data_IF_424797418106
#
_entry.id   IF_424797418106
#
_cell.length_a   1.000
_cell.length_b   1.000
_cell.length_c   1.000
_cell.angle_alpha   90.00
_cell.angle_beta   90.00
_cell.angle_gamma   90.00
#
_symmetry.space_group_name_H-M   'P 1'
#
loop_
_entity.id
_entity.type
_entity.pdbx_description
1 polymer ?
#
# COMPACT_ATOMS: atom_id res chain seq x y z
N UNK A 1 6.60 43.10 -26.41
CA UNK A 1 5.95 41.76 -26.66
C UNK A 1 6.01 40.62 -24.99
N UNK A 2 4.97 40.54 -24.55
CA UNK A 2 4.41 40.18 -23.61
C UNK A 2 5.00 38.63 -24.02
N UNK A 3 5.89 37.67 -22.98
CA UNK A 3 6.53 36.63 -23.44
C UNK A 3 4.54 35.39 -23.58
N UNK A 4 4.28 35.13 -24.59
CA UNK A 4 3.35 33.74 -24.95
C UNK A 4 3.80 32.76 -24.05
N UNK A 5 3.42 32.67 -22.67
CA UNK A 5 3.56 31.68 -21.61
C UNK A 5 2.66 30.44 -22.26
N UNK A 6 2.98 29.64 -23.05
CA UNK A 6 2.23 28.35 -23.47
C UNK A 6 1.84 27.58 -22.86
N UNK A 7 0.55 27.45 -22.04
CA UNK A 7 -0.44 27.04 -21.37
C UNK A 7 0.28 25.71 -20.96
N UNK A 8 0.55 25.40 -19.79
CA UNK A 8 0.46 23.61 -19.58
C UNK A 8 -0.50 22.91 -20.12
N UNK A 9 0.12 21.97 -21.07
CA UNK A 9 -1.31 21.20 -21.76
C UNK A 9 -1.98 20.41 -20.83
N UNK A 10 -1.65 20.33 -19.10
CA UNK A 10 -3.18 20.15 -18.30
C UNK A 10 -3.47 20.68 -17.62
N UNK A 11 -3.00 22.02 -17.60
CA UNK A 11 -4.04 23.18 -17.44
C UNK A 11 -5.17 23.19 -18.49
N UNK A 12 -4.55 23.73 -19.61
CA UNK A 12 -5.32 23.97 -21.03
C UNK A 12 -6.75 22.26 -21.34
N UNK A 13 -6.16 21.27 -20.79
CA UNK A 13 -7.60 20.42 -20.50
C UNK A 13 -8.41 20.87 -19.44
N UNK A 14 -7.60 20.87 -18.70
CA UNK A 14 -8.31 21.42 -17.28
C UNK A 14 -9.58 22.16 -17.79
N UNK A 15 -9.03 23.46 -18.17
CA UNK A 15 -9.77 24.20 -18.62
C UNK A 15 -11.15 24.02 -19.77
N UNK A 16 -10.33 23.41 -20.35
CA UNK A 16 -11.60 22.82 -21.65
C UNK A 16 -12.59 21.82 -21.19
N UNK A 17 -12.41 21.24 -20.22
CA UNK A 17 -13.07 20.36 -19.91
C UNK A 17 -14.01 21.19 -18.74
N UNK A 18 -13.88 22.22 -17.83
CA UNK A 18 -14.10 22.85 -16.78
C UNK A 18 -14.13 24.80 -16.90
N UNK A 19 -14.80 24.81 -18.20
CA UNK A 19 -15.08 26.78 -18.48
C UNK A 19 -15.32 27.43 -17.72
N UNK A 20 -15.90 26.96 -16.38
CA UNK A 20 -16.80 27.84 -15.51
C UNK A 20 -15.58 27.95 -14.62
N UNK A 21 -15.18 26.75 -14.76
CA UNK A 21 -13.99 26.99 -12.70
C UNK A 21 -12.89 28.19 -13.54
N UNK A 22 -12.61 28.65 -11.79
CA UNK A 22 -11.61 29.37 -11.63
C UNK A 22 -10.37 28.63 -11.53
N UNK A 23 -9.18 28.82 -11.69
CA UNK A 23 -7.95 27.99 -11.72
C UNK A 23 -7.85 28.59 -10.08
N UNK A 24 -7.50 27.67 -8.93
CA UNK A 24 -7.07 27.48 -7.65
C UNK A 24 -5.68 27.79 -7.50
N UNK A 25 -4.88 28.08 -7.17
CA UNK A 25 -3.42 28.43 -6.59
C UNK A 25 -3.30 28.27 -5.21
N UNK A 26 -2.49 26.93 -4.91
CA UNK A 26 -2.00 26.47 -3.77
C UNK A 26 -0.64 26.58 -3.79
N UNK A 27 -0.37 27.59 -3.13
CA UNK A 27 1.47 28.18 -3.02
C UNK A 27 2.04 28.35 -4.32
N UNK A 28 2.82 27.93 -4.56
CA UNK A 28 3.61 27.74 -6.14
C UNK A 28 2.74 27.05 -7.54
N UNK A 29 1.61 26.00 -7.00
CA UNK A 29 0.81 25.11 -7.40
C UNK A 29 -0.64 25.86 -8.21
N UNK A 30 -0.77 25.35 -9.33
CA UNK A 30 -2.47 25.67 -9.89
C UNK A 30 -2.79 23.96 -9.66
N UNK A 31 -4.41 24.30 -9.16
CA UNK A 31 -4.77 23.00 -8.59
C UNK A 31 -5.83 22.48 -10.03
N UNK A 32 -5.42 21.72 -10.40
CA UNK A 32 -6.48 20.46 -11.62
C UNK A 32 -7.68 19.64 -10.56
N UNK A 33 -7.53 18.97 -11.32
CA UNK A 33 -8.70 17.32 -11.29
C UNK A 33 -8.46 17.08 -9.85
N UNK A 34 -9.27 16.16 -8.91
CA UNK A 34 -9.15 15.14 -8.18
C UNK A 34 -8.87 14.17 -8.89
N UNK A 35 -7.69 13.48 -7.98
CA UNK A 35 -6.92 12.34 -8.87
C UNK A 35 -7.80 11.41 -7.49
N UNK A 36 -8.41 11.77 -6.24
CA UNK A 36 -8.39 10.82 -5.14
C UNK A 36 -9.25 11.36 -3.99
N UNK A 37 -9.83 10.62 -3.50
CA UNK A 37 -10.06 11.26 -1.87
C UNK A 37 -9.93 10.37 -0.86
N UNK A 38 -9.71 10.63 0.39
CA UNK A 38 -8.84 9.98 1.60
C UNK A 38 -9.54 10.70 2.85
N UNK A 39 -9.45 10.12 3.70
CA UNK A 39 -9.77 9.84 5.34
C UNK A 39 -9.99 11.51 5.78
N UNK A 40 -8.51 12.19 5.40
CA UNK A 40 -8.54 13.76 5.62
C UNK A 40 -8.31 14.59 4.77
N UNK A 41 -8.90 14.10 3.30
CA UNK A 41 -8.74 15.56 2.63
C UNK A 41 -8.96 14.61 1.47
N UNK A 42 -8.43 15.09 0.12
CA UNK A 42 -8.68 15.01 -1.28
C UNK A 42 -6.79 15.14 -1.97
N UNK A 43 -7.12 14.45 -2.50
CA UNK A 43 -5.89 14.18 -3.52
C UNK A 43 -5.80 15.03 -4.47
N UNK A 44 -5.10 16.06 -4.86
CA UNK A 44 -5.15 17.24 -6.42
C UNK A 44 -4.04 17.03 -7.12
N UNK A 45 -4.26 17.03 -8.77
CA UNK A 45 -3.14 17.41 -9.74
C UNK A 45 -2.62 18.45 -9.05
N UNK A 46 -1.45 18.87 -9.22
CA UNK A 46 -1.41 20.33 -8.76
C UNK A 46 -0.06 20.37 -10.45
N UNK A 47 0.14 21.45 -10.95
CA UNK A 47 1.00 21.67 -11.98
C UNK A 47 1.56 22.95 -11.41
N UNK A 48 3.03 23.11 -11.41
CA UNK A 48 4.38 24.21 -10.94
C UNK A 48 4.08 25.43 -11.67
N UNK A 49 3.61 26.33 -11.11
CA UNK A 49 3.77 27.95 -11.88
C UNK A 49 4.86 28.11 -13.04
N UNK A 50 5.72 27.83 -12.74
CA UNK A 50 6.97 28.35 -13.55
C UNK A 50 7.66 27.10 -13.68
N UNK A 51 8.01 25.83 -13.58
CA UNK A 51 8.40 24.96 -14.04
C UNK A 51 7.40 23.84 -14.63
N UNK A 52 6.27 23.94 -14.64
CA UNK A 52 5.11 22.74 -15.37
C UNK A 52 5.20 21.41 -14.88
N UNK A 53 6.39 21.44 -13.91
CA UNK A 53 6.33 19.62 -13.32
C UNK A 53 5.07 19.56 -12.66
N UNK A 54 4.12 18.43 -12.89
CA UNK A 54 3.08 17.63 -12.45
C UNK A 54 3.12 17.27 -11.18
N UNK A 55 2.71 17.59 -9.97
CA UNK A 55 2.22 16.79 -8.49
C UNK A 55 1.22 16.40 -8.03
N UNK A 56 1.26 15.18 -7.16
CA UNK A 56 -0.04 14.89 -6.48
C UNK A 56 -0.13 15.52 -5.07
N UNK A 57 -0.87 16.45 -5.00
CA UNK A 57 -1.25 17.48 -3.78
C UNK A 57 -1.97 16.57 -2.71
N UNK A 58 -1.66 16.29 -1.59
CA UNK A 58 -2.72 16.01 -0.42
C UNK A 58 -3.04 16.64 0.56
N UNK A 59 -4.26 17.45 0.23
CA UNK A 59 -4.78 18.60 0.81
C UNK A 59 -5.73 18.25 2.00
N UNK A 60 -5.21 18.77 2.91
CA UNK A 60 -5.37 18.46 4.46
C UNK A 60 -6.40 19.27 5.03
N UNK A 61 -7.09 19.29 5.49
CA UNK A 61 -8.38 20.63 5.78
C UNK A 61 -8.01 20.21 7.61
N UNK A 62 -7.32 22.04 8.01
CA UNK A 62 -6.80 21.76 9.24
C UNK A 62 -8.59 21.56 10.50
N UNK A 63 -9.66 21.77 10.34
CA UNK A 63 -10.51 21.47 10.84
C UNK A 63 -11.33 20.11 10.85
N UNK A 64 -10.72 19.69 9.49
CA UNK A 64 -10.65 17.71 10.18
C UNK A 64 -9.90 17.04 10.97
N UNK A 65 -8.86 17.74 11.22
CA UNK A 65 -7.60 16.91 12.26
C UNK A 65 -7.96 17.91 13.66
N UNK A 66 -9.08 18.18 14.09
CA UNK A 66 -9.24 19.04 15.36
C UNK A 66 -8.85 18.09 16.83
N UNK A 67 -8.28 16.87 16.52
CA UNK A 67 -8.13 15.96 17.48
C UNK A 67 -6.77 15.96 17.20
N UNK A 68 -6.16 15.61 18.55
CA UNK A 68 -4.45 14.93 18.69
C UNK A 68 -4.37 14.00 18.28
N UNK A 69 -5.14 12.64 18.13
CA UNK A 69 -4.45 11.24 17.13
C UNK A 69 -4.82 11.85 15.65
N UNK A 70 -5.62 12.47 15.15
CA UNK A 70 -5.74 12.77 13.88
C UNK A 70 -4.55 13.46 13.11
N UNK A 71 -4.02 14.64 14.33
CA UNK A 71 -3.34 15.51 13.97
C UNK A 71 -1.79 14.62 13.54
N UNK A 72 -1.70 13.31 14.86
CA UNK A 72 -0.32 12.91 14.92
C UNK A 72 -0.26 11.78 13.76
N UNK A 73 -1.16 11.43 13.12
CA UNK A 73 -1.47 10.63 12.29
C UNK A 73 -0.72 11.42 10.74
N UNK A 74 -0.95 12.83 10.66
CA UNK A 74 -0.52 12.95 9.40
C UNK A 74 0.84 13.88 9.94
N UNK A 75 1.33 14.18 11.43
CA UNK A 75 2.68 14.38 11.53
C UNK A 75 3.77 13.16 11.12
N UNK A 76 3.28 12.12 11.65
CA UNK A 76 3.71 11.07 11.09
C UNK A 76 4.16 10.58 9.34
N UNK A 77 2.93 10.67 8.97
CA UNK A 77 3.08 10.15 7.74
C UNK A 77 4.23 11.57 6.87
N UNK A 78 4.09 12.35 6.86
CA UNK A 78 5.56 13.54 6.93
C UNK A 78 6.39 13.26 7.50
N UNK A 79 6.70 13.15 8.58
CA UNK A 79 7.78 12.63 9.20
C UNK A 79 8.81 11.51 8.29
N UNK A 80 7.42 10.35 8.15
CA UNK A 80 8.44 9.28 7.17
C UNK A 80 8.44 9.34 5.71
N UNK A 81 7.39 10.37 5.48
CA UNK A 81 7.86 10.61 4.08
C UNK A 81 8.93 11.63 3.94
N UNK A 82 9.62 12.52 4.81
CA UNK A 82 11.05 12.82 4.56
C UNK A 82 12.13 12.59 4.32
N UNK A 83 12.26 10.98 5.30
CA UNK A 83 13.29 9.81 5.54
C UNK A 83 13.37 8.81 4.38
N UNK A 84 12.47 8.74 3.77
CA UNK A 84 12.17 8.01 2.70
C UNK A 84 12.68 8.13 1.49
N UNK A 85 13.98 7.48 0.68
CA UNK A 85 13.76 8.17 -0.89
C UNK A 85 14.43 6.30 -1.52
N UNK A 86 13.19 6.61 -2.63
CA UNK A 86 13.38 5.23 -2.86
C UNK A 86 12.73 5.17 -4.49
N UNK A 87 13.58 4.77 -5.60
CA UNK A 87 12.24 4.38 -6.90
C UNK A 87 10.99 3.87 -6.75
N UNK A 88 10.84 3.42 -5.88
CA UNK A 88 9.65 2.73 -5.65
C UNK A 88 8.82 2.93 -4.12
N UNK A 89 8.81 3.92 -3.86
CA UNK A 89 8.03 4.98 -2.89
C UNK A 89 8.17 5.63 -3.42
N UNK A 90 6.74 6.52 -3.08
CA UNK A 90 6.29 8.09 -3.41
C UNK A 90 7.33 9.06 -2.75
N UNK A 91 7.69 10.12 -3.71
CA UNK A 91 8.97 11.59 -3.18
C UNK A 91 8.05 12.18 -3.01
N UNK A 92 8.14 12.66 -1.44
CA UNK A 92 7.98 14.32 -0.70
C UNK A 92 8.72 15.27 -1.45
N UNK A 93 8.08 16.08 -1.82
CA UNK A 93 8.68 17.25 -2.83
C UNK A 93 8.62 18.64 -1.59
N UNK A 94 7.53 18.38 -0.82
CA UNK A 94 7.14 19.65 0.15
C UNK A 94 6.13 19.86 0.57
N UNK A 95 6.05 20.35 1.85
CA UNK A 95 4.88 20.52 2.86
C UNK A 95 4.54 21.71 2.80
N UNK A 96 3.06 22.57 2.13
CA UNK A 96 3.03 23.69 2.09
C UNK A 96 1.50 23.74 3.17
N UNK A 97 1.78 25.28 4.43
CA UNK A 97 0.82 25.14 5.58
C UNK A 97 0.55 26.60 5.26
N UNK A 98 -1.10 25.86 5.36
CA UNK A 98 -1.99 27.51 4.95
C UNK A 98 -2.86 27.43 6.05
N UNK A 99 -3.60 28.62 6.67
CA UNK A 99 -4.78 28.55 7.73
C UNK A 99 -6.05 27.53 7.31
N UNK A 100 -5.84 27.40 6.31
CA UNK A 100 -7.01 26.12 6.30
C UNK A 100 -6.48 24.79 5.63
N UNK A 101 -5.73 24.62 5.23
CA UNK A 101 -5.16 23.62 4.59
C UNK A 101 -3.49 23.33 5.39
N UNK A 102 -3.47 22.17 4.99
CA UNK A 102 -1.69 21.17 5.23
C UNK A 102 -1.64 20.78 3.91
N UNK A 103 -0.74 20.91 3.08
CA UNK A 103 -0.73 20.31 1.52
C UNK A 103 0.50 19.57 1.94
N UNK A 104 0.51 18.05 1.44
CA UNK A 104 1.47 17.66 1.02
C UNK A 104 1.99 17.11 -0.73
N UNK A 105 2.95 17.69 -0.91
CA UNK A 105 3.34 17.61 -1.87
C UNK A 105 4.02 16.59 -2.41
N UNK A 106 3.67 15.52 -3.43
CA UNK A 106 4.11 14.12 -3.86
C UNK A 106 4.49 14.30 -5.36
N UNK A 107 4.97 13.08 -5.73
CA UNK A 107 5.76 12.61 -7.02
C UNK A 107 4.17 12.07 -7.45
N UNK A 108 4.05 12.32 -8.72
CA UNK A 108 2.37 12.26 -9.46
C UNK A 108 2.96 10.73 -10.37
N UNK A 109 2.67 9.87 -9.70
CA UNK A 109 2.12 8.77 -10.72
C UNK A 109 1.20 8.54 -11.57
N UNK A 110 1.98 8.77 -12.94
CA UNK A 110 0.60 9.16 -13.78
C UNK A 110 0.05 8.12 -14.72
N UNK A 111 0.59 6.62 -13.90
CA UNK A 111 0.54 5.25 -14.82
C UNK A 111 -1.44 4.62 -14.46
N UNK A 112 -1.66 5.38 -13.51
CA UNK A 112 -2.75 4.96 -12.45
C UNK A 112 -2.70 3.85 -11.66
N UNK A 113 -3.38 3.18 -10.96
CA UNK A 113 -3.50 2.03 -9.85
C UNK A 113 -3.24 0.72 -10.43
N UNK A 114 -2.31 0.14 -9.74
CA UNK A 114 -2.07 -0.99 -9.73
C UNK A 114 -3.27 -2.00 -10.03
N UNK A 115 -4.28 -1.65 -8.87
CA UNK A 115 -5.38 -2.52 -9.39
C UNK A 115 -6.12 -2.24 -10.42
N UNK A 116 -6.48 -1.52 -11.15
CA UNK A 116 -6.95 -0.82 -12.46
C UNK A 116 -6.24 -1.95 -13.99
N UNK A 117 -4.99 -1.83 -13.47
CA UNK A 117 -4.53 -2.18 -14.35
C UNK A 117 -4.34 -3.94 -14.34
N UNK A 118 -4.57 -4.42 -13.24
CA UNK A 118 -4.81 -6.13 -12.88
C UNK A 118 -6.09 -6.16 -13.68
N UNK A 119 -7.45 -5.46 -13.26
CA UNK A 119 -8.44 -5.64 -13.70
C UNK A 119 -8.60 -5.67 -15.50
N UNK A 120 -8.15 -4.90 -16.41
CA UNK A 120 -7.82 -4.33 -17.09
C UNK A 120 -7.27 -5.71 -18.04
N UNK A 121 -6.38 -6.49 -17.36
CA UNK A 121 -5.68 -7.71 -17.72
C UNK A 121 -6.43 -8.90 -17.17
N UNK A 122 -7.03 -9.23 -16.73
CA UNK A 122 -7.96 -10.16 -15.81
C UNK A 122 -6.95 -10.44 -14.91
N UNK A 123 -6.05 -11.12 -14.89
CA UNK A 123 -4.56 -11.23 -14.35
C UNK A 123 -3.62 -10.86 -15.53
N UNK A 124 -2.34 -10.97 -14.51
CA UNK A 124 -0.87 -10.60 -15.04
C UNK A 124 -0.34 -12.14 -15.37
N UNK A 125 0.62 -12.39 -16.41
CA UNK A 125 1.32 -13.40 -16.83
C UNK A 125 2.58 -12.98 -15.65
N UNK A 126 2.88 -14.32 -15.51
CA UNK A 126 4.45 -14.57 -14.48
C UNK A 126 5.50 -13.62 -14.58
N UNK A 127 5.46 -13.44 -15.51
CA UNK A 127 7.13 -12.20 -16.29
C UNK A 127 6.73 -10.84 -15.75
N UNK A 128 5.18 -10.35 -16.20
CA UNK A 128 5.00 -9.27 -15.73
C UNK A 128 4.61 -8.92 -14.12
N UNK A 129 3.72 -9.99 -13.79
CA UNK A 129 3.79 -9.82 -11.72
C UNK A 129 5.14 -9.96 -11.28
N UNK A 130 5.95 -11.15 -11.86
CA UNK A 130 7.59 -10.78 -11.14
C UNK A 130 7.68 -9.46 -11.41
N UNK A 131 8.48 -8.79 -12.51
CA UNK A 131 8.87 -7.35 -12.61
C UNK A 131 8.13 -6.32 -11.49
N UNK A 132 6.95 -6.50 -10.87
CA UNK A 132 6.12 -5.68 -10.55
C UNK A 132 6.54 -5.61 -9.09
N UNK A 133 6.11 -6.86 -8.69
CA UNK A 133 6.32 -7.85 -7.17
C UNK A 133 8.21 -7.24 -6.77
N UNK A 134 8.98 -7.36 -7.63
CA UNK A 134 10.03 -7.45 -7.38
C UNK A 134 10.66 -5.69 -7.21
N UNK A 135 10.00 -5.16 -7.38
CA UNK A 135 10.17 -3.24 -7.12
C UNK A 135 8.90 -3.16 -5.87
N UNK A 136 7.92 -3.93 -5.69
CA UNK A 136 6.99 -3.62 -4.17
C UNK A 136 8.24 -4.08 -2.99
N UNK A 137 9.01 -5.62 -3.45
CA UNK A 137 9.70 -5.75 -2.31
C UNK A 137 10.84 -5.39 -2.15
N UNK A 138 11.37 -4.63 -2.99
CA UNK A 138 12.81 -3.69 -3.08
C UNK A 138 12.25 -2.34 -2.42
N UNK A 139 11.04 -1.74 -2.19
CA UNK A 139 10.53 -0.76 -1.67
C UNK A 139 10.21 -1.56 -0.35
N UNK A 140 9.68 -2.20 0.12
CA UNK A 140 9.00 -2.58 1.40
C UNK A 140 10.33 -3.10 2.03
N UNK A 141 11.58 -3.59 1.36
CA UNK A 141 12.81 -3.91 2.16
C UNK A 141 13.39 -3.07 2.82
N UNK A 142 13.55 -1.96 1.76
CA UNK A 142 14.09 -0.31 2.05
C UNK A 142 13.19 0.52 3.23
N UNK A 143 11.78 0.17 3.38
CA UNK A 143 11.55 0.91 4.45
C UNK A 143 11.73 -0.51 6.04
N UNK A 144 11.93 -1.37 5.92
CA UNK A 144 12.37 -2.51 6.75
C UNK A 144 14.08 -1.76 7.02
N UNK A 145 14.70 -1.37 6.01
CA UNK A 145 16.18 -1.38 6.54
C UNK A 145 16.13 -0.07 6.93
N UNK A 146 15.21 0.53 7.00
CA UNK A 146 15.08 2.45 7.72
C UNK A 146 14.37 1.95 9.48
N UNK A 147 13.43 1.12 9.61
CA UNK A 147 12.71 1.20 10.96
C UNK A 147 11.20 1.16 10.56
N UNK A 148 10.95 1.01 9.24
CA UNK A 148 9.57 1.57 8.84
C UNK A 148 8.55 0.60 8.36
N UNK A 149 7.81 0.31 9.01
CA UNK A 149 6.30 -0.75 8.52
C UNK A 149 5.22 0.28 8.34
N UNK A 150 4.78 -0.49 6.68
CA UNK A 150 3.98 0.40 6.33
C UNK A 150 2.17 -0.33 6.62
N UNK A 151 2.12 -1.48 6.99
CA UNK A 151 0.85 -1.70 7.74
C UNK A 151 -0.87 -1.50 6.87
N UNK A 152 -0.55 -1.10 5.68
CA UNK A 152 -1.87 -0.98 4.96
C UNK A 152 -1.38 -0.88 3.77
N UNK A 153 -0.28 -2.20 3.50
CA UNK A 153 -0.11 -2.47 1.52
C UNK A 153 -1.34 -3.39 1.20
N UNK A 154 -1.92 -2.74 0.21
CA UNK A 154 -2.70 -3.01 -0.67
C UNK A 154 -2.76 -2.50 -1.86
N UNK A 155 -3.69 -2.85 -2.39
CA UNK A 155 -3.40 -2.64 -4.74
C UNK A 155 -3.93 -1.18 -4.47
N UNK A 156 -4.55 -0.74 -3.96
CA UNK A 156 -4.76 0.70 -3.67
C UNK A 156 -4.22 1.88 -3.95
N UNK A 157 -3.23 1.16 -2.62
CA UNK A 157 -1.95 2.08 -2.26
C UNK A 157 -0.73 1.51 -3.04
N UNK A 158 -0.81 1.10 -4.34
CA UNK A 158 0.51 0.88 -5.17
C UNK A 158 0.08 1.46 -6.95
N UNK A 159 0.52 2.50 -6.72
CA UNK A 159 0.47 3.05 -8.04
C UNK A 159 1.91 3.07 -9.34
N UNK A 160 1.35 3.40 -10.29
CA UNK A 160 1.94 3.11 -11.07
C UNK A 160 2.71 4.42 -11.96
N UNK A 161 3.82 4.89 -12.44
CA UNK A 161 4.65 5.49 -13.01
C UNK A 161 4.03 5.69 -14.60
N UNK A 162 4.52 6.72 -15.07
CA UNK A 162 4.78 6.71 -16.92
C UNK A 162 5.21 5.61 -17.71
N UNK A 163 6.49 4.71 -17.09
CA UNK A 163 7.27 3.73 -17.45
C UNK A 163 6.42 2.52 -16.61
N UNK A 164 5.22 2.66 -15.55
CA UNK A 164 4.66 1.35 -15.81
C UNK A 164 5.77 0.59 -14.92
N UNK A 165 6.40 1.27 -13.43
CA UNK A 165 6.83 0.59 -12.29
C UNK A 165 6.32 1.36 -11.03
N UNK A 166 6.10 0.23 -10.25
CA UNK A 166 5.18 0.33 -8.76
C UNK A 166 5.66 1.63 -7.79
N UNK A 167 4.98 2.29 -7.27
CA UNK A 167 5.42 3.28 -6.66
C UNK A 167 4.08 2.80 -4.93
N UNK A 168 4.72 2.78 -4.36
CA UNK A 168 4.00 2.57 -3.06
C UNK A 168 3.75 4.21 -1.98
N UNK A 169 2.46 4.05 -1.60
CA UNK A 169 1.73 5.09 -1.51
C UNK A 169 1.01 4.86 -0.01
N UNK A 170 0.75 6.33 0.55
CA UNK A 170 -0.18 6.15 1.29
C UNK A 170 0.42 5.54 3.00
N UNK A 171 1.27 6.41 3.28
CA UNK A 171 1.94 6.52 4.66
C UNK A 171 1.15 6.82 5.67
N UNK A 172 0.04 6.79 5.94
CA UNK A 172 -0.74 7.32 7.13
C UNK A 172 -0.81 5.98 8.26
N UNK A 173 -1.28 5.14 8.05
CA UNK A 173 -0.60 3.97 9.00
C UNK A 173 0.90 3.84 9.61
N UNK A 174 1.61 4.06 8.54
CA UNK A 174 3.22 3.71 8.51
C UNK A 174 3.82 4.03 9.91
N UNK A 175 4.54 3.46 10.84
CA UNK A 175 5.08 3.32 12.08
C UNK A 175 6.75 2.99 11.99
N UNK A 176 7.38 3.75 13.12
CA UNK A 176 8.60 3.25 13.18
C UNK A 176 8.91 2.14 14.59
N UNK A 177 10.16 1.07 14.13
CA UNK A 177 10.29 0.19 14.77
C UNK A 177 11.10 0.51 15.76
N UNK A 178 12.24 -0.25 16.71
CA UNK A 178 13.37 -0.38 17.23
C UNK A 178 13.70 -1.66 17.37
N UNK A 179 15.02 -1.97 16.82
CA UNK A 179 15.45 -3.39 16.95
C UNK A 179 15.63 -4.11 18.35
N UNK A 180 14.57 -3.98 19.35
CA UNK A 180 14.37 -4.88 20.28
C UNK A 180 13.88 -6.32 19.94
N UNK A 181 13.73 -6.91 21.00
CA UNK A 181 13.35 -8.81 20.36
C UNK A 181 11.96 -8.48 21.05
N UNK A 182 11.44 -7.40 21.19
CA UNK A 182 8.99 -6.96 21.23
C UNK A 182 9.18 -6.08 20.12
N UNK A 183 9.57 -6.08 19.24
CA UNK A 183 8.93 -4.73 18.02
C UNK A 183 7.81 -5.27 17.72
N UNK A 184 7.16 -5.76 19.17
CA UNK A 184 4.89 -5.97 18.52
C UNK A 184 5.17 -4.60 18.70
N UNK A 185 3.45 -4.32 18.08
CA UNK A 185 3.19 -2.96 17.65
C UNK A 185 1.78 -3.78 18.01
N UNK A 186 0.72 -2.59 19.31
CA UNK A 186 0.11 -2.80 19.53
C UNK A 186 -1.39 -2.08 19.08
N UNK A 187 -1.19 -1.62 17.99
CA UNK A 187 -2.09 -1.10 17.23
C UNK A 187 -2.82 -1.76 15.92
N UNK A 188 -3.94 -2.76 15.92
CA UNK A 188 -4.57 -2.81 14.71
C UNK A 188 -5.00 -2.09 13.68
N UNK A 189 -4.78 -2.22 12.31
CA UNK A 189 -4.99 -0.88 11.63
C UNK A 189 -4.94 -1.61 9.66
N UNK A 190 -4.88 -0.87 9.22
CA UNK A 190 -4.79 -1.58 7.55
C UNK A 190 -6.61 -2.44 6.80
N UNK A 191 -6.27 -3.18 5.99
CA UNK A 191 -7.43 -3.46 5.12
C UNK A 191 -7.70 -5.22 5.52
N UNK A 192 -9.08 -4.98 5.94
CA UNK A 192 -9.21 -6.65 6.40
C UNK A 192 -8.89 -7.68 5.36
N UNK A 193 -8.81 -7.45 4.33
CA UNK A 193 -8.44 -8.40 2.71
C UNK A 193 -7.26 -8.91 3.01
N UNK A 194 -6.38 -7.95 3.00
CA UNK A 194 -4.71 -7.94 3.65
C UNK A 194 -4.57 -8.32 4.72
N UNK A 195 -5.35 -8.50 5.77
CA UNK A 195 -4.77 -8.62 7.07
C UNK A 195 -4.02 -10.24 7.39
N UNK A 196 -2.83 -9.84 8.00
CA UNK A 196 -1.99 -11.24 8.74
C UNK A 196 -2.98 -12.04 9.87
N UNK A 197 -2.81 -13.32 10.19
CA UNK A 197 -3.74 -14.05 10.80
C UNK A 197 -2.95 -13.38 12.15
N UNK A 198 -2.00 -13.31 12.87
CA UNK A 198 -1.89 -12.34 13.68
C UNK A 198 -2.17 -11.36 14.24
N UNK A 199 -2.64 -10.44 13.11
CA UNK A 199 -3.46 -9.15 13.40
C UNK A 199 -4.88 -9.84 14.31
N UNK A 200 -5.18 -10.70 14.00
CA UNK A 200 -6.61 -11.74 14.50
C UNK A 200 -6.61 -12.42 15.69
N UNK A 201 -5.57 -13.02 15.89
CA UNK A 201 -5.50 -13.81 16.92
C UNK A 201 -4.55 -13.46 18.24
N UNK A 202 -3.91 -12.23 17.55
CA UNK A 202 -2.78 -12.03 18.43
C UNK A 202 -3.60 -11.07 19.91
N UNK A 203 -3.16 -10.75 21.26
CA UNK A 203 -4.06 -10.09 22.40
C UNK A 203 -3.53 -8.66 21.92
N UNK A 204 -3.57 -7.93 20.35
CA UNK A 204 -2.39 -7.05 20.01
C UNK A 204 -1.28 -6.87 20.18
N UNK A 205 -0.71 -7.92 20.07
CA UNK A 205 0.89 -7.39 19.68
C UNK A 205 1.63 -8.55 18.57
N UNK A 206 1.86 -7.43 17.75
CA UNK A 206 2.20 -8.49 16.55
C UNK A 206 3.87 -7.66 15.76
N UNK A 207 4.27 -8.31 14.70
CA UNK A 207 5.81 -7.81 14.39
C UNK A 207 5.13 -7.57 13.10
N UNK A 208 5.50 -5.79 13.06
CA UNK A 208 4.55 -4.65 11.72
C UNK A 208 5.31 -5.10 10.66
N UNK A 209 6.85 -5.85 10.87
CA UNK A 209 7.33 -6.09 9.21
C UNK A 209 7.22 -7.56 8.94
N UNK A 210 6.44 -8.30 9.52
CA UNK A 210 5.68 -9.82 9.25
C UNK A 210 4.32 -9.36 8.49
N UNK A 211 3.61 -7.87 9.16
CA UNK A 211 2.23 -7.63 8.62
C UNK A 211 2.19 -7.55 6.73
N UNK A 212 3.60 -6.74 6.89
CA UNK A 212 3.75 -6.09 5.23
C UNK A 212 4.12 -7.11 4.23
N UNK A 213 4.86 -8.34 4.68
CA UNK A 213 5.40 -9.76 3.91
C UNK A 213 3.87 -10.38 3.61
N UNK A 214 3.25 -10.70 4.53
CA UNK A 214 2.00 -11.19 4.41
C UNK A 214 1.26 -10.29 3.17
N UNK A 215 0.89 -9.30 3.77
CA UNK A 215 0.02 -8.21 2.53
C UNK A 215 0.93 -8.37 0.90
N UNK A 216 2.25 -8.63 0.51
CA UNK A 216 3.05 -8.61 -0.48
C UNK A 216 2.65 -9.79 -0.76
N UNK A 217 2.40 -10.97 0.37
CA UNK A 217 1.87 -12.18 -0.35
C UNK A 217 0.37 -12.96 -1.29
N UNK A 218 -0.60 -11.87 -0.59
CA UNK A 218 -1.83 -11.38 -1.12
C UNK A 218 -1.64 -10.70 -2.17
N UNK A 219 -1.25 -9.39 -2.18
CA UNK A 219 -0.70 -8.55 -3.24
C UNK A 219 -0.37 -9.79 -4.78
N UNK A 220 0.50 -10.20 -4.66
CA UNK A 220 1.44 -11.31 -5.39
C UNK A 220 0.28 -12.36 -6.10
N UNK A 221 -0.49 -13.49 -4.95
CA UNK A 221 -2.02 -13.54 -5.59
C UNK A 221 -2.74 -13.33 -6.71
N UNK A 222 -3.52 -11.55 -6.14
CA UNK A 222 -4.37 -11.15 -6.75
C UNK A 222 -3.25 -10.48 -8.48
N UNK A 223 -2.45 -10.31 -8.39
CA UNK A 223 -1.60 -10.16 -9.49
C UNK A 223 -1.61 -11.07 -10.43
N UNK A 224 -1.41 -12.54 -9.75
CA UNK A 224 -1.13 -14.06 -10.90
C UNK A 224 -2.78 -14.46 -10.77
N UNK A 225 -3.93 -13.83 -10.09
CA UNK A 225 -4.93 -14.87 -10.16
C UNK A 225 -6.49 -13.63 -10.96
N UNK A 226 -5.85 -12.30 -10.66
CA UNK A 226 -6.98 -11.52 -10.90
C UNK A 226 -7.66 -10.79 -10.00
N UNK A 227 -7.73 -12.05 -8.48
CA UNK A 227 -9.39 -11.73 -7.69
C UNK A 227 -7.45 -11.93 -6.28
N UNK A 228 -8.85 -11.25 -4.89
CA UNK A 228 -8.32 -11.27 -3.76
C UNK A 228 -8.09 -13.41 -3.37
N UNK A 229 -7.13 -13.86 -2.43
CA UNK A 229 -7.51 -15.19 -1.83
C UNK A 229 -8.44 -14.46 -0.61
N UNK A 230 -9.63 -15.60 -0.06
CA UNK A 230 -10.04 -15.34 0.68
C UNK A 230 -11.25 -14.35 0.40
N UNK A 231 -11.58 -14.20 -0.84
CA UNK A 231 -13.09 -13.69 -1.20
C UNK A 231 -14.23 -14.23 -2.15
N UNK A 232 -13.62 -15.34 -1.43
CA UNK A 232 -14.73 -16.16 -1.77
C UNK A 232 -15.12 -17.61 -1.06
N UNK A 233 -15.70 -16.69 0.62
CA UNK A 233 -16.27 -17.38 1.57
C UNK A 233 -17.93 -16.96 0.98
N UNK A 234 -18.45 -18.52 1.12
CA UNK A 234 -19.81 -18.83 0.93
C UNK A 234 -20.46 -18.67 2.40
N UNK A 235 -19.94 -18.31 3.36
CA UNK A 235 -20.96 -17.41 4.40
C UNK A 235 -20.99 -16.43 4.55
N UNK A 236 -20.03 -15.07 3.91
CA UNK A 236 -19.60 -13.98 3.64
C UNK A 236 -19.76 -13.54 2.07
N UNK A 237 -21.01 -13.68 1.57
CA UNK A 237 -20.76 -12.99 0.09
C UNK A 237 -20.04 -12.14 -0.60
N UNK A 238 -20.93 -10.89 0.43
CA UNK A 238 -20.84 -9.16 0.33
C UNK A 238 -19.82 -9.15 0.95
N UNK A 239 -18.59 -10.04 1.87
CA UNK A 239 -17.65 -9.10 2.67
C UNK A 239 -17.74 -8.35 3.85
N UNK A 240 -18.65 -8.27 3.67
CA UNK A 240 -19.02 -7.03 5.35
C UNK A 240 -19.00 -7.55 5.92
N UNK A 241 -18.39 -8.87 6.84
CA UNK A 241 -18.42 -9.32 8.03
C UNK A 241 -17.21 -9.77 8.18
N UNK A 242 -16.56 -8.71 8.73
CA UNK A 242 -15.23 -8.48 9.32
C UNK A 242 -14.51 -9.73 10.22
N UNK A 243 -15.35 -10.31 11.47
CA UNK A 243 -15.28 -11.95 11.90
C UNK A 243 -14.95 -12.69 11.11
N UNK A 244 -15.91 -12.84 10.09
CA UNK A 244 -16.53 -14.01 9.09
C UNK A 244 -15.32 -14.20 8.40
N UNK A 245 -14.78 -13.48 7.84
CA UNK A 245 -13.32 -12.89 6.79
C UNK A 245 -12.32 -13.49 7.62
N UNK A 246 -12.08 -12.84 8.63
CA UNK A 246 -10.54 -13.49 9.97
C UNK A 246 -11.20 -14.47 10.15
N UNK A 247 -12.40 -16.01 10.53
CA UNK A 247 -12.56 -16.74 11.07
C UNK A 247 -11.75 -17.55 9.20
N UNK A 248 -12.33 -17.22 8.40
CA UNK A 248 -12.03 -17.89 6.90
C UNK A 248 -10.77 -18.06 6.51
N UNK A 249 -10.26 -16.52 7.02
CA UNK A 249 -8.47 -16.63 6.55
C UNK A 249 -7.98 -17.33 7.39
N UNK A 250 -8.15 -17.65 8.48
CA UNK A 250 -7.39 -18.54 9.65
C UNK A 250 -7.74 -19.78 9.51
N UNK A 251 -8.31 -20.67 8.78
CA UNK A 251 -9.05 -21.93 8.92
C UNK A 251 -9.12 -22.67 7.01
N UNK A 252 -9.20 -21.55 6.28
CA UNK A 252 -9.22 -22.04 4.75
C UNK A 252 -7.66 -22.07 4.31
N UNK A 253 -7.27 -23.09 3.85
CA UNK A 253 -6.44 -23.59 2.85
C UNK A 253 -6.45 -22.45 1.40
N UNK A 254 -4.85 -22.13 1.01
CA UNK A 254 -5.17 -21.30 -0.29
C UNK A 254 -4.75 -22.26 -0.90
N UNK A 255 -5.81 -21.89 -1.92
CA UNK A 255 -6.35 -22.53 -3.42
C UNK A 255 -5.77 -21.65 -4.29
N UNK A 256 -5.01 -22.18 -5.16
CA UNK A 256 -4.31 -21.75 -6.74
C UNK A 256 -5.02 -22.44 -7.82
N UNK A 257 -5.58 -20.79 -9.15
CA UNK A 257 -5.63 -21.54 -10.41
C UNK A 257 -4.64 -22.52 -10.81
N UNK A 258 -4.91 -23.04 -12.42
CA UNK A 258 -3.69 -24.19 -12.26
C UNK A 258 -3.27 -23.39 -13.14
N UNK A 259 -3.32 -22.25 -13.87
CA UNK A 259 -2.17 -21.42 -14.47
C UNK A 259 -1.06 -20.95 -13.68
N UNK A 260 -1.68 -20.63 -12.32
CA UNK A 260 0.16 -20.39 -11.03
C UNK A 260 1.07 -21.15 -11.23
N UNK A 261 2.37 -20.86 -12.13
CA UNK A 261 3.58 -21.84 -11.47
C UNK A 261 3.47 -22.66 -9.93
N UNK A 262 4.31 -24.19 -9.91
CA UNK A 262 4.41 -24.18 -8.88
C UNK A 262 5.56 -23.35 -7.88
N UNK A 263 6.94 -22.75 -8.42
CA UNK A 263 7.46 -21.11 -8.49
C UNK A 263 6.73 -20.32 -7.38
N UNK A 264 5.82 -19.75 -8.35
CA UNK A 264 4.67 -18.83 -7.87
C UNK A 264 4.13 -19.35 -6.31
N UNK A 265 3.86 -20.56 -6.42
CA UNK A 265 2.91 -20.73 -5.60
C UNK A 265 3.36 -21.03 -4.23
N UNK A 266 4.92 -21.30 -4.86
CA UNK A 266 5.85 -21.88 -3.62
C UNK A 266 6.29 -20.20 -2.64
N UNK A 267 6.58 -19.21 -3.55
CA UNK A 267 6.71 -17.80 -3.02
C UNK A 267 5.90 -17.27 -2.03
N UNK A 268 3.96 -17.36 -2.85
CA UNK A 268 3.27 -17.00 -1.72
C UNK A 268 3.09 -17.56 -0.60
N UNK A 269 3.36 -19.00 -0.92
CA UNK A 269 3.17 -19.82 0.58
C UNK A 269 4.58 -19.24 1.44
N UNK A 270 5.07 -19.19 1.11
CA UNK A 270 6.21 -18.58 2.27
C UNK A 270 6.12 -17.29 2.85
N UNK A 271 5.96 -16.50 1.93
CA UNK A 271 5.34 -14.63 2.01
C UNK A 271 4.30 -15.15 3.56
N UNK A 272 3.15 -16.39 3.28
CA UNK A 272 1.96 -16.02 4.23
C UNK A 272 3.03 -17.01 5.60
N UNK A 273 4.18 -17.94 5.20
CA UNK A 273 4.28 -18.31 6.81
C UNK A 273 5.27 -17.46 7.28
N UNK A 274 6.12 -16.40 6.89
CA UNK A 274 7.44 -15.57 7.41
C UNK A 274 6.44 -14.81 8.66
N UNK A 275 5.27 -14.93 8.86
CA UNK A 275 4.39 -14.34 10.04
C UNK A 275 4.94 -15.14 11.24
N UNK A 276 6.17 -14.27 12.11
CA UNK A 276 6.46 -15.27 13.87
C UNK A 276 4.83 -15.04 14.23
N UNK A 277 4.59 -16.52 13.80
CA UNK A 277 3.26 -16.49 15.06
C UNK A 277 3.85 -16.77 16.64
N UNK A 278 2.50 -15.85 17.47
CA UNK A 278 2.89 -16.02 18.46
C UNK A 278 2.75 -17.59 19.03
N UNK A 279 3.35 -18.22 20.34
CA UNK A 279 3.64 -19.65 20.40
C UNK A 279 2.59 -20.51 20.50
N UNK A 280 1.54 -19.46 21.13
CA UNK A 280 -0.64 -19.93 20.60
C UNK A 280 -0.64 -20.69 19.43
N UNK A 281 -0.45 -19.68 18.28
CA UNK A 281 -0.75 -20.37 17.38
C UNK A 281 0.09 -21.15 16.46
N UNK A 282 1.40 -21.41 16.97
CA UNK A 282 2.38 -22.43 16.63
C UNK A 282 1.92 -23.48 17.34
N UNK A 283 1.00 -23.73 18.45
CA UNK A 283 0.90 -25.07 19.62
C UNK A 283 -0.61 -25.31 18.67
N UNK A 284 -1.51 -24.23 18.12
CA UNK A 284 -2.85 -24.55 17.64
C UNK A 284 -2.44 -25.58 16.21
N UNK A 285 -1.13 -24.83 15.16
CA UNK A 285 -0.53 -25.59 14.17
C UNK A 285 -0.23 -27.30 14.57
N UNK A 286 1.03 -27.52 15.55
CA UNK A 286 0.90 -28.60 16.30
C UNK A 286 -0.43 -29.61 16.45
N UNK A 287 -0.91 -29.24 16.60
CA UNK A 287 -2.47 -30.10 17.10
C UNK A 287 -3.30 -30.65 15.57
N UNK A 288 -3.03 -29.67 14.94
CA UNK A 288 -3.83 -30.30 13.52
C UNK A 288 -2.74 -30.38 12.23
N UNK A 289 -1.80 -31.01 13.01
CA UNK A 289 -1.05 -31.95 12.20
C UNK A 289 -0.09 -31.10 11.22
N UNK A 290 -0.25 -29.46 11.09
CA UNK A 290 0.84 -29.02 10.19
C UNK A 290 2.15 -28.70 10.19
N UNK A 291 2.94 -29.49 10.39
CA UNK A 291 4.46 -29.41 10.53
C UNK A 291 5.27 -29.54 9.18
N UNK A 292 5.61 -27.98 9.32
CA UNK A 292 6.96 -28.11 8.23
C UNK A 292 7.10 -26.40 8.86
N UNK A 293 8.39 -26.15 9.97
CA UNK A 293 8.84 -25.31 10.20
C UNK A 293 10.02 -25.46 8.80
N UNK A 294 10.52 -24.56 8.13
CA UNK A 294 11.63 -24.34 6.65
C UNK A 294 12.76 -24.92 7.03
N UNK A 295 13.03 -25.27 8.25
CA UNK A 295 14.07 -26.16 8.99
C UNK A 295 14.42 -27.18 8.17
N UNK A 296 13.17 -28.44 8.21
CA UNK A 296 13.21 -29.85 7.75
C UNK A 296 13.32 -29.79 6.31
N UNK A 297 13.03 -28.64 5.34
CA UNK A 297 13.18 -28.71 4.21
C UNK A 297 14.25 -28.55 3.51
N UNK A 298 15.46 -27.78 4.15
CA UNK A 298 16.87 -28.00 4.39
C UNK A 298 17.77 -28.77 4.69
N UNK A 299 16.92 -29.98 5.48
CA UNK A 299 17.91 -30.90 5.60
C UNK A 299 17.55 -32.28 4.69
N UNK A 300 16.29 -32.26 3.79
CA UNK A 300 15.68 -33.44 3.37
C UNK A 300 16.20 -33.46 1.94
N UNK A 301 17.16 -31.77 1.43
CA UNK A 301 17.20 -31.99 0.21
C UNK A 301 19.21 -32.28 0.14
N UNK A 302 19.36 -32.63 1.22
CA UNK A 302 21.06 -33.23 1.33
C UNK A 302 20.90 -34.67 1.66
N UNK A 303 19.93 -35.66 1.51
CA UNK A 303 20.07 -36.95 1.57
C UNK A 303 19.53 -37.28 -0.13
#
# INVERSE_FOLDING_TARGET
MSPEYTLHPSIAAYQLSHPRRQLINFGPYILLQTLGEGEFGKVKLGVHREYGEEVAIKLIRRGSVDNAVRLSKVEREIDVLKTVKHPNIVRLFDVIETEKYIGIILDFANGGELFDHILAHRYLKEKDASKLFAQLISGVHYLHQKKIVHRDLKLENLLLDKHRNVIITDFGFANRFEQRKDDLMATSCGSPCYAAPELVVSDGLYVGSAVDIWSCGVILYAMLSGYLPFDDDPENPDGDNINLLYKYILNTPLTFPDWISPTARDLIHESQMVGIFPAAVLEKRRRFGINRTGTDAAQAAKQ
#
